data_IF_832851121180
#
_entry.id   IF_832851121180
#
_cell.length_a   1.000
_cell.length_b   1.000
_cell.length_c   1.000
_cell.angle_alpha   90.00
_cell.angle_beta   90.00
_cell.angle_gamma   90.00
#
_symmetry.space_group_name_H-M   'P 1'
#
loop_
_entity.id
_entity.type
_entity.pdbx_description
1 polymer ?
#
# COMPACT_ATOMS: atom_id res chain seq x y z
N UNK A 1 19.53 19.69 -11.77
CA UNK A 1 17.99 19.45 -11.41
C UNK A 1 17.47 18.38 -11.13
N UNK A 2 16.48 18.65 -10.23
CA UNK A 2 16.19 17.23 -9.77
C UNK A 2 14.83 17.08 -8.89
N UNK A 3 13.99 18.18 -9.52
CA UNK A 3 12.67 18.61 -9.21
C UNK A 3 11.95 17.95 -10.37
N UNK A 4 10.67 17.15 -10.55
CA UNK A 4 10.27 16.74 -11.69
C UNK A 4 8.71 17.85 -11.15
N UNK A 5 8.11 18.25 -12.54
CA UNK A 5 7.05 19.00 -12.39
C UNK A 5 5.85 18.52 -12.08
N UNK A 6 5.52 19.07 -11.90
CA UNK A 6 3.55 18.79 -11.61
C UNK A 6 3.35 17.34 -12.35
N UNK A 7 3.13 17.73 -13.59
CA UNK A 7 3.09 17.35 -14.84
C UNK A 7 3.34 15.85 -15.10
N UNK A 8 4.80 15.59 -14.66
CA UNK A 8 5.33 14.60 -14.66
C UNK A 8 5.12 13.70 -13.45
N UNK A 9 5.02 14.35 -12.17
CA UNK A 9 4.35 13.47 -10.76
C UNK A 9 3.21 12.43 -11.21
N UNK A 10 1.90 13.57 -11.43
CA UNK A 10 1.21 12.81 -12.45
C UNK A 10 1.07 12.03 -12.86
N UNK A 11 1.84 11.76 -14.22
CA UNK A 11 2.03 10.71 -15.19
C UNK A 11 3.16 9.92 -14.40
N UNK A 12 4.20 9.79 -13.28
CA UNK A 12 4.21 8.70 -12.97
C UNK A 12 3.72 7.89 -12.16
N UNK A 13 2.77 8.62 -11.39
CA UNK A 13 1.85 8.24 -10.38
C UNK A 13 0.63 7.30 -11.42
N UNK A 14 -0.18 8.00 -12.49
CA UNK A 14 -0.99 6.99 -13.23
C UNK A 14 -0.46 6.25 -13.84
N UNK A 15 0.98 6.41 -14.79
CA UNK A 15 1.17 5.14 -15.13
C UNK A 15 1.58 3.96 -14.35
N UNK A 16 2.34 4.57 -13.03
CA UNK A 16 2.94 3.16 -12.03
C UNK A 16 1.86 2.37 -11.15
N UNK A 17 0.96 3.73 -10.65
CA UNK A 17 -0.66 3.34 -9.94
C UNK A 17 -1.97 2.79 -10.75
N UNK A 18 -2.20 3.05 -11.80
CA UNK A 18 -3.30 2.96 -12.46
C UNK A 18 -3.24 2.38 -13.69
N UNK A 19 -2.49 2.41 -14.58
CA UNK A 19 -2.17 2.03 -16.28
C UNK A 19 -1.91 0.15 -15.47
N UNK A 20 -1.41 0.06 -14.69
CA UNK A 20 -1.17 -1.51 -14.36
C UNK A 20 -1.71 -2.27 -13.02
N UNK A 21 -1.73 -3.25 -12.62
CA UNK A 21 -2.31 -4.14 -11.66
C UNK A 21 -1.07 -3.37 -10.51
N UNK A 22 -1.87 -2.92 -9.43
CA UNK A 22 -0.82 -3.17 -8.30
C UNK A 22 -1.58 -3.12 -6.93
N UNK A 23 -1.07 -3.76 -5.61
CA UNK A 23 -0.89 -4.51 -4.89
C UNK A 23 -0.35 -4.27 -3.30
N UNK A 24 -1.11 -4.19 -2.22
CA UNK A 24 -1.08 -3.31 -0.87
C UNK A 24 -0.10 -4.26 0.16
N UNK A 25 0.33 -4.05 0.67
CA UNK A 25 1.01 -5.62 1.50
C UNK A 25 1.27 -4.76 2.87
N UNK A 26 1.30 -5.44 3.74
CA UNK A 26 1.56 -5.12 4.96
C UNK A 26 3.19 -5.54 5.91
N UNK A 27 3.75 -4.62 6.59
CA UNK A 27 5.10 -4.67 6.53
C UNK A 27 5.38 -4.74 8.11
N UNK A 28 5.90 -6.07 8.92
CA UNK A 28 6.62 -5.82 10.52
C UNK A 28 8.16 -5.75 10.40
N UNK A 29 8.47 -4.26 10.67
CA UNK A 29 9.22 -3.57 10.25
C UNK A 29 9.96 -3.82 9.39
N UNK A 30 11.18 -4.39 8.74
CA UNK A 30 11.68 -4.69 7.28
C UNK A 30 11.25 -5.59 6.84
N UNK A 31 10.18 -6.62 7.22
CA UNK A 31 9.77 -7.60 6.81
C UNK A 31 8.42 -7.88 6.49
N UNK A 32 7.96 -8.39 5.19
CA UNK A 32 6.31 -8.51 4.80
C UNK A 32 6.33 -9.96 6.00
N UNK A 33 4.81 -9.55 6.22
CA UNK A 33 3.76 -10.58 6.96
C UNK A 33 3.80 -11.55 5.95
N UNK A 34 4.19 -13.15 6.94
CA UNK A 34 4.48 -14.28 5.86
C UNK A 34 3.46 -15.34 6.71
N UNK A 35 2.31 -14.83 7.21
CA UNK A 35 1.58 -16.06 7.25
C UNK A 35 0.30 -16.68 6.31
N UNK A 36 0.03 -17.94 6.89
CA UNK A 36 -0.88 -18.42 5.99
C UNK A 36 -2.21 -17.69 5.48
N UNK A 37 -2.44 -17.01 6.72
CA UNK A 37 -3.75 -16.35 6.38
C UNK A 37 -3.60 -15.05 5.78
N UNK A 38 -2.47 -14.58 5.73
CA UNK A 38 -2.17 -13.26 4.96
C UNK A 38 -2.06 -13.42 3.43
N UNK A 39 -1.84 -12.33 2.39
CA UNK A 39 -2.24 -11.95 1.12
C UNK A 39 -2.41 -10.88 0.85
N UNK A 40 -1.44 -10.21 -0.05
CA UNK A 40 -1.51 -8.94 -0.51
C UNK A 40 -2.82 -8.13 -0.94
N UNK A 41 -3.90 -7.56 -0.82
CA UNK A 41 -4.71 -6.76 -1.31
C UNK A 41 -4.57 -5.82 -2.73
N UNK A 42 -5.52 -6.06 -3.86
CA UNK A 42 -5.95 -5.33 -4.53
C UNK A 42 -5.74 -4.05 -4.64
N UNK A 43 -5.12 -3.13 -4.80
CA UNK A 43 -5.40 -1.92 -4.84
C UNK A 43 -5.61 -0.84 -5.63
N UNK A 44 -6.73 0.34 -6.06
CA UNK A 44 -7.06 1.25 -6.84
C UNK A 44 -6.97 2.76 -6.29
N UNK A 45 -6.40 3.40 -7.21
CA UNK A 45 -6.05 4.79 -6.87
C UNK A 45 -6.84 5.32 -7.43
N UNK A 46 -7.01 6.95 -6.75
CA UNK A 46 -7.75 8.06 -7.81
C UNK A 46 -7.02 8.75 -9.01
N UNK A 47 -7.37 9.46 -9.80
CA UNK A 47 -6.96 10.21 -10.76
C UNK A 47 -5.43 11.09 -9.74
N UNK A 48 -4.41 11.04 -9.91
CA UNK A 48 -3.53 11.64 -8.89
C UNK A 48 -3.72 13.72 -9.80
N UNK A 49 -3.51 14.39 -8.61
CA UNK A 49 -3.63 15.98 -8.34
C UNK A 49 -2.36 16.32 -7.54
N UNK A 50 -1.67 17.66 -7.98
CA UNK A 50 -0.64 17.79 -7.54
C UNK A 50 0.61 17.06 -7.09
N UNK A 51 0.55 16.07 -7.82
CA UNK A 51 1.89 14.83 -7.29
C UNK A 51 1.48 14.11 -6.51
N UNK A 52 -0.33 13.95 -5.70
CA UNK A 52 -0.56 13.20 -5.26
C UNK A 52 -1.60 12.06 -5.49
N UNK A 53 -1.69 11.36 -4.76
CA UNK A 53 -2.90 10.18 -4.95
C UNK A 53 -3.33 9.18 -3.93
N UNK A 54 -4.31 8.84 -3.97
CA UNK A 54 -4.89 7.73 -2.65
C UNK A 54 -5.75 6.84 -3.06
N UNK A 55 -5.53 5.78 -2.37
CA UNK A 55 -6.56 4.59 -2.74
C UNK A 55 -8.18 5.41 -2.71
N UNK A 56 -8.84 4.51 -3.71
CA UNK A 56 -10.16 5.29 -4.23
C UNK A 56 -11.26 4.02 -3.60
N UNK A 57 -10.99 3.32 -3.14
CA UNK A 57 -12.21 2.40 -2.17
C UNK A 57 -11.18 1.82 -0.88
N UNK A 58 -12.48 1.62 0.16
CA UNK A 58 -11.74 0.84 1.41
C UNK A 58 -10.82 -0.47 0.72
N UNK A 59 -9.98 -0.87 1.54
CA UNK A 59 -9.20 -2.23 0.95
C UNK A 59 -9.21 -2.71 2.99
N UNK A 60 -9.65 -4.29 2.06
CA UNK A 60 -9.91 -4.89 3.50
C UNK A 60 -9.29 -6.31 3.72
N UNK A 61 -8.17 -6.57 4.35
CA UNK A 61 -7.37 -7.82 4.42
C UNK A 61 -8.35 -8.87 5.10
N UNK A 62 -7.54 -10.00 5.13
CA UNK A 62 -8.61 -11.38 5.25
C UNK A 62 -8.69 -11.74 6.77
N UNK A 63 -9.37 -11.93 7.83
CA UNK A 63 -9.40 -11.74 9.07
C UNK A 63 -8.30 -13.14 9.27
N UNK A 64 -7.17 -12.37 10.29
CA UNK A 64 -6.10 -13.01 10.61
C UNK A 64 -6.74 -14.70 11.19
N UNK A 65 -6.03 -15.63 10.91
CA UNK A 65 -6.16 -16.90 10.95
C UNK A 65 -4.88 -17.01 12.28
N UNK A 66 -4.20 -16.53 12.00
CA UNK A 66 -2.83 -16.90 13.44
C UNK A 66 -2.03 -15.40 13.46
N UNK A 67 -1.33 -15.05 14.20
CA UNK A 67 -0.67 -13.75 14.78
C UNK A 67 0.10 -12.97 13.76
N UNK A 68 -0.45 -11.61 13.10
CA UNK A 68 0.25 -11.41 12.14
C UNK A 68 1.83 -10.24 12.95
N UNK A 69 1.67 -9.92 14.15
CA UNK A 69 2.14 -9.27 14.54
C UNK A 69 1.90 -7.24 14.78
N UNK A 70 3.13 -6.75 14.89
CA UNK A 70 2.85 -5.39 14.38
C UNK A 70 2.70 -4.83 13.19
N UNK A 71 1.84 -4.25 12.49
CA UNK A 71 1.48 -4.04 11.33
C UNK A 71 2.73 -2.37 11.03
N UNK A 72 3.50 -2.16 11.15
CA UNK A 72 4.54 -0.89 11.09
C UNK A 72 4.80 -0.23 9.78
N UNK A 73 4.48 -0.88 8.83
CA UNK A 73 4.92 -0.31 7.38
C UNK A 73 3.67 -0.77 6.37
N UNK A 74 3.48 0.26 5.14
CA UNK A 74 2.76 0.04 4.27
C UNK A 74 3.31 0.01 3.18
N UNK A 75 3.74 -1.06 2.24
CA UNK A 75 3.91 -0.94 0.69
C UNK A 75 3.20 -1.19 -0.36
N UNK A 76 3.35 -1.13 -1.65
CA UNK A 76 2.88 -1.06 -3.12
C UNK A 76 3.93 -1.76 -3.95
N UNK A 77 3.17 -2.74 -4.23
CA UNK A 77 4.17 -3.98 -5.43
C UNK A 77 3.34 -3.87 -6.79
N UNK A 78 4.00 -4.42 -7.52
CA UNK A 78 3.76 -4.15 -8.71
C UNK A 78 3.18 -6.10 -9.29
N UNK A 79 2.97 -6.69 -7.97
CA UNK A 79 2.71 -8.49 -8.19
C UNK A 79 2.18 -8.58 -7.01
N UNK A 80 1.67 -9.54 -7.33
CA UNK A 80 0.38 -10.27 -6.30
C UNK A 80 1.02 -11.18 -4.98
N UNK A 81 2.53 -11.85 -5.70
CA UNK A 81 3.41 -12.38 -4.59
C UNK A 81 5.00 -11.93 -5.76
N UNK A 82 5.72 -11.91 -4.74
CA UNK A 82 7.43 -11.38 -5.61
C UNK A 82 7.41 -9.99 -6.20
N UNK A 83 7.84 -10.12 -7.16
CA UNK A 83 7.48 -8.57 -8.36
C UNK A 83 8.54 -7.41 -7.43
N UNK A 84 8.60 -6.36 -7.75
CA UNK A 84 9.26 -5.15 -7.17
C UNK A 84 7.94 -4.47 -6.36
N UNK A 85 8.47 -3.52 -5.36
CA UNK A 85 7.96 -2.81 -3.97
C UNK A 85 8.49 -1.45 -5.08
N UNK A 86 6.88 -0.89 -5.00
CA UNK A 86 7.33 0.30 -5.64
C UNK A 86 7.59 1.47 -4.58
N UNK A 87 6.33 1.19 -3.42
CA UNK A 87 6.70 2.13 -2.52
C UNK A 87 6.23 2.03 -1.03
N UNK A 88 7.20 2.18 -0.18
CA UNK A 88 6.98 1.75 1.49
C UNK A 88 6.82 2.94 2.34
N UNK A 89 5.98 3.27 3.25
CA UNK A 89 6.08 4.32 4.02
C UNK A 89 5.93 3.39 5.58
N UNK A 90 6.13 4.08 6.51
CA UNK A 90 5.49 3.53 8.08
C UNK A 90 4.08 4.01 7.82
N UNK A 91 3.45 3.17 8.61
CA UNK A 91 2.23 3.81 8.80
C UNK A 91 1.48 4.26 9.88
N UNK A 92 0.45 5.05 9.63
CA UNK A 92 -0.21 6.31 10.70
C UNK A 92 -0.30 6.04 11.96
N UNK A 93 -0.28 4.67 12.50
CA UNK A 93 -0.66 4.16 13.47
C UNK A 93 -0.28 2.77 13.29
N UNK A 94 1.02 2.55 14.57
CA UNK A 94 1.01 0.98 14.28
C UNK A 94 0.06 0.01 14.95
N UNK A 95 -0.20 -1.53 14.13
CA UNK A 95 -1.26 -1.86 14.93
C UNK A 95 -1.01 -3.23 15.18
N UNK A 96 -1.67 -3.83 16.32
CA UNK A 96 -0.88 -5.44 16.22
C UNK A 96 -2.05 -6.26 16.18
N UNK A 97 -1.86 -6.77 14.90
CA UNK A 97 -3.17 -7.77 14.43
C UNK A 97 -2.85 -9.43 14.68
N UNK A 98 -3.73 -9.53 15.96
CA UNK A 98 -3.66 -11.02 15.82
C UNK A 98 -4.40 -11.84 15.57
N UNK A 99 -5.14 -12.89 15.86
CA UNK A 99 -5.99 -13.99 15.71
C UNK A 99 -7.08 -13.56 15.64
N UNK A 100 -8.19 -13.62 14.78
CA UNK A 100 -9.09 -13.31 14.47
C UNK A 100 -9.52 -11.98 14.26
N UNK A 101 -8.35 -11.07 14.15
CA UNK A 101 -8.47 -9.41 13.93
C UNK A 101 -8.21 -9.25 12.43
N UNK A 102 -8.05 -7.90 11.62
CA UNK A 102 -8.73 -7.70 10.13
C UNK A 102 -7.91 -6.25 10.16
N UNK A 103 -6.93 -6.04 9.15
CA UNK A 103 -6.28 -4.93 8.87
C UNK A 103 -7.39 -4.02 7.72
N UNK A 104 -7.71 -2.65 7.91
CA UNK A 104 -8.36 -2.31 7.17
C UNK A 104 -7.60 -0.83 6.99
N UNK A 105 -7.52 -0.40 5.68
CA UNK A 105 -7.50 0.72 5.36
C UNK A 105 -7.99 1.60 4.37
N UNK A 106 -9.06 2.46 5.16
CA UNK A 106 -9.86 3.23 4.69
C UNK A 106 -9.96 3.83 3.74
N UNK A 107 -10.77 4.31 2.47
CA UNK A 107 -10.92 5.04 1.41
C UNK A 107 -10.08 6.53 1.97
N UNK A 108 -9.35 6.77 0.70
CA UNK A 108 -8.35 8.11 0.90
C UNK A 108 -7.52 8.67 2.24
N UNK A 109 -7.20 6.83 2.75
CA UNK A 109 -6.00 6.74 3.83
C UNK A 109 -4.58 6.73 3.39
N UNK A 110 -4.67 5.74 2.27
CA UNK A 110 -3.29 5.69 1.66
C UNK A 110 -2.66 6.61 0.74
N UNK A 111 -2.31 7.32 1.40
CA UNK A 111 -2.09 8.57 0.30
C UNK A 111 -0.35 8.55 -0.34
N UNK A 112 -0.20 8.68 -1.71
CA UNK A 112 1.17 8.39 -2.06
C UNK A 112 1.45 9.82 -2.76
N UNK A 113 2.88 10.41 -2.66
CA UNK A 113 3.29 11.71 -2.80
C UNK A 113 4.32 11.53 -3.76
N UNK A 114 4.46 12.24 -4.45
CA UNK A 114 5.95 12.36 -4.97
C UNK A 114 6.49 13.88 -4.66
N UNK A 115 7.24 14.32 -4.59
CA UNK A 115 8.46 15.29 -3.85
C UNK A 115 9.56 15.68 -4.85
#
# INVERSE_FOLDING_TARGET
>A
MNHMSIYLKNKVLTDNLRTTPVYVALFNNGAEVAQPSYTRQTITFIAPTDGQTSNSADILFPIAGENWGDITHIGIFDSLTGGNLLFKSPAEFVKTIDVSSQYKIPKNYLIVRLK
#
